data_IF_191527152294
#
_entry.id   IF_191527152294
#
_cell.length_a   1.000
_cell.length_b   1.000
_cell.length_c   1.000
_cell.angle_alpha   90.00
_cell.angle_beta   90.00
_cell.angle_gamma   90.00
#
_symmetry.space_group_name_H-M   'P 1'
#
loop_
_entity.id
_entity.type
_entity.pdbx_description
1 polymer ?
#
# COMPACT_ATOMS: atom_id res chain seq x y z
N UNK A 1 63.94 5.84 20.32
CA UNK A 1 62.92 6.99 21.19
C UNK A 1 62.41 8.25 19.72
N UNK A 2 60.89 7.27 19.56
CA UNK A 2 60.15 8.40 19.25
C UNK A 2 59.26 7.90 18.78
N UNK A 3 58.53 7.27 20.49
CA UNK A 3 57.05 6.06 20.54
C UNK A 3 55.76 7.31 20.56
N UNK A 4 55.78 8.53 20.98
CA UNK A 4 55.24 9.40 21.58
C UNK A 4 54.19 10.41 20.42
N UNK A 5 54.27 10.31 19.54
CA UNK A 5 53.77 11.11 17.94
C UNK A 5 52.66 10.49 17.71
N UNK A 6 52.29 8.90 17.73
CA UNK A 6 50.92 8.61 16.95
C UNK A 6 49.93 8.59 18.27
N UNK A 7 50.02 8.21 19.46
CA UNK A 7 49.24 8.53 20.27
C UNK A 7 48.16 9.81 20.81
N UNK A 8 49.25 11.65 19.92
CA UNK A 8 48.69 12.37 19.45
C UNK A 8 46.95 12.25 18.61
N UNK A 9 47.84 11.69 17.51
CA UNK A 9 47.31 11.48 16.36
C UNK A 9 45.72 10.75 16.51
N UNK A 10 46.25 9.63 17.29
CA UNK A 10 44.92 9.00 17.31
C UNK A 10 43.73 9.90 17.93
N UNK A 11 44.22 10.49 19.65
CA UNK A 11 43.37 10.81 19.89
C UNK A 11 42.75 12.38 19.61
N UNK A 12 43.52 12.54 18.82
CA UNK A 12 42.94 14.04 17.71
C UNK A 12 41.84 13.29 16.50
N UNK A 13 41.85 12.18 16.01
CA UNK A 13 41.18 11.56 15.03
C UNK A 13 39.84 11.16 15.99
N UNK A 14 40.18 10.78 17.20
CA UNK A 14 38.80 9.88 18.18
C UNK A 14 38.51 11.20 18.64
N UNK A 15 38.80 12.50 18.95
CA UNK A 15 38.03 13.36 19.58
C UNK A 15 37.61 14.55 17.97
N UNK A 16 37.93 14.54 17.32
CA UNK A 16 37.03 14.94 15.82
C UNK A 16 35.79 14.02 14.81
N UNK A 17 36.01 12.55 15.27
CA UNK A 17 35.07 11.63 15.00
C UNK A 17 34.02 11.75 16.03
N UNK A 18 34.44 11.62 17.27
CA UNK A 18 33.58 11.47 18.35
C UNK A 18 32.78 13.25 18.03
N UNK A 19 33.74 14.49 17.93
CA UNK A 19 32.45 15.95 17.67
C UNK A 19 31.56 15.78 16.12
N UNK A 20 32.09 14.92 15.09
CA UNK A 20 31.29 14.87 14.14
C UNK A 20 30.07 14.11 14.68
N UNK A 21 30.00 13.57 15.23
CA UNK A 21 28.92 11.93 15.72
C UNK A 21 27.91 13.11 16.50
N UNK A 22 28.72 13.66 17.42
CA UNK A 22 27.82 14.73 18.57
C UNK A 22 27.11 15.41 17.62
N UNK A 23 27.60 16.21 16.62
CA UNK A 23 27.22 17.21 15.73
C UNK A 23 25.43 16.62 14.71
N UNK A 24 26.05 15.43 14.23
CA UNK A 24 25.02 14.64 14.04
C UNK A 24 24.28 13.75 14.71
N UNK A 25 24.13 13.67 15.59
CA UNK A 25 23.24 13.39 16.74
C UNK A 25 22.60 13.98 17.63
N UNK A 26 23.20 15.52 17.95
CA UNK A 26 22.37 16.77 17.76
C UNK A 26 21.48 17.65 16.92
N UNK A 27 21.37 16.87 15.98
CA UNK A 27 20.02 16.91 14.72
C UNK A 27 20.38 18.89 14.55
N UNK A 28 21.45 19.39 14.17
CA UNK A 28 21.73 20.90 13.82
C UNK A 28 21.05 21.27 12.97
N UNK A 29 20.24 22.25 12.85
CA UNK A 29 19.30 22.81 11.73
C UNK A 29 20.31 23.11 10.61
N UNK A 30 21.79 23.73 11.20
CA UNK A 30 22.06 24.21 10.00
C UNK A 30 22.64 22.91 9.32
N UNK A 31 23.52 22.31 9.98
CA UNK A 31 24.07 21.11 8.86
C UNK A 31 23.13 20.54 7.90
N UNK A 32 21.65 20.24 8.43
CA UNK A 32 20.42 19.55 8.22
C UNK A 32 19.92 20.15 6.88
N UNK A 33 20.41 21.48 6.67
CA UNK A 33 20.08 22.61 5.77
C UNK A 33 20.83 22.81 4.66
N UNK A 34 22.16 22.61 5.30
CA UNK A 34 23.20 22.18 4.10
C UNK A 34 22.87 21.31 3.33
N UNK A 35 22.73 19.91 4.16
CA UNK A 35 22.49 18.84 3.39
C UNK A 35 21.76 18.48 2.41
N UNK A 36 19.84 18.95 2.92
CA UNK A 36 19.25 18.86 1.96
C UNK A 36 18.98 19.60 1.11
N UNK A 37 19.88 20.93 0.39
CA UNK A 37 20.54 21.84 -0.20
C UNK A 37 21.61 20.56 -0.92
N UNK A 38 22.23 19.97 -0.36
CA UNK A 38 23.25 19.32 -1.40
C UNK A 38 22.20 18.49 -2.20
N UNK A 39 21.83 17.49 -1.30
CA UNK A 39 20.80 16.71 -1.88
C UNK A 39 20.05 17.47 -2.87
N UNK A 40 19.56 18.48 -2.87
CA UNK A 40 18.61 19.14 -4.34
C UNK A 40 19.12 19.16 -5.18
N UNK A 41 20.92 19.33 -5.18
CA UNK A 41 21.83 20.21 -6.27
C UNK A 41 22.37 18.78 -7.30
N UNK A 42 22.22 17.58 -6.04
CA UNK A 42 22.44 16.30 -6.95
C UNK A 42 21.81 15.89 -7.54
N UNK A 43 20.51 15.69 -6.86
CA UNK A 43 19.71 15.40 -7.84
C UNK A 43 19.58 16.32 -9.25
N UNK A 44 19.30 17.44 -8.95
CA UNK A 44 19.35 18.31 -10.11
C UNK A 44 20.89 18.36 -11.36
N UNK A 45 21.65 18.11 -11.13
CA UNK A 45 22.81 17.70 -11.30
C UNK A 45 23.07 16.43 -12.07
N UNK A 46 22.78 15.11 -11.78
CA UNK A 46 22.24 14.15 -12.28
C UNK A 46 21.64 13.94 -13.38
N UNK A 47 20.37 14.48 -13.47
CA UNK A 47 19.54 15.02 -14.66
C UNK A 47 18.26 14.09 -14.09
N UNK A 48 17.25 14.23 -15.31
CA UNK A 48 16.33 12.95 -15.69
C UNK A 48 16.82 11.57 -15.94
N UNK A 49 16.68 10.78 -14.82
CA UNK A 49 16.67 9.29 -15.09
C UNK A 49 15.53 8.74 -15.86
N UNK A 50 15.50 8.22 -16.77
CA UNK A 50 14.33 7.29 -17.07
C UNK A 50 14.14 6.24 -16.04
N UNK A 51 12.43 6.13 -16.38
CA UNK A 51 11.63 5.58 -15.20
C UNK A 51 12.27 4.31 -15.62
N UNK A 52 12.53 3.26 -14.45
CA UNK A 52 13.14 2.10 -14.78
C UNK A 52 12.05 0.99 -15.50
N UNK A 53 12.32 0.02 -16.22
CA UNK A 53 11.44 -0.95 -17.03
C UNK A 53 10.18 -1.37 -16.16
N UNK A 54 10.15 -1.44 -15.03
CA UNK A 54 10.04 -2.65 -13.66
C UNK A 54 8.55 -2.04 -12.90
N UNK A 55 8.46 -1.13 -12.98
CA UNK A 55 7.50 -0.40 -12.47
C UNK A 55 6.50 0.42 -13.47
N UNK A 56 4.70 -0.28 -13.04
CA UNK A 56 3.94 0.90 -13.52
C UNK A 56 3.10 1.43 -12.81
N UNK A 57 2.35 2.70 -12.42
CA UNK A 57 1.51 2.88 -11.90
C UNK A 57 0.00 3.06 -12.33
N UNK A 58 -0.15 2.24 -11.80
CA UNK A 58 -1.86 2.33 -11.66
C UNK A 58 -2.77 3.51 -10.84
N UNK A 59 -2.97 4.65 -11.26
CA UNK A 59 -3.38 5.91 -10.59
C UNK A 59 -4.72 5.92 -10.79
N UNK A 60 -5.56 6.44 -9.53
CA UNK A 60 -7.06 7.26 -10.17
C UNK A 60 -6.99 8.69 -9.93
N UNK A 61 -7.30 8.80 -11.40
CA UNK A 61 -7.54 10.05 -11.88
C UNK A 61 -8.88 10.57 -12.25
N UNK A 62 -9.48 11.69 -12.45
CA UNK A 62 -10.12 11.82 -12.84
C UNK A 62 -11.30 11.59 -13.84
N UNK A 63 -10.54 11.13 -14.87
CA UNK A 63 -10.88 10.11 -16.42
C UNK A 63 -11.20 8.57 -15.67
N UNK A 64 -10.75 8.25 -14.92
CA UNK A 64 -11.04 6.81 -14.15
C UNK A 64 -11.97 6.87 -13.15
N UNK A 65 -12.68 7.70 -12.64
CA UNK A 65 -13.25 8.21 -11.88
C UNK A 65 -14.97 8.43 -12.61
N UNK A 66 -14.46 9.17 -14.17
CA UNK A 66 -16.03 9.47 -14.92
C UNK A 66 -16.25 8.16 -15.51
N UNK A 67 -15.31 7.25 -15.69
CA UNK A 67 -15.59 6.26 -16.54
C UNK A 67 -15.88 4.82 -15.35
N UNK A 68 -15.64 4.66 -14.07
CA UNK A 68 -15.65 3.73 -13.27
C UNK A 68 -16.52 3.97 -12.17
N UNK A 69 -16.64 5.61 -11.88
CA UNK A 69 -17.40 5.88 -10.81
C UNK A 69 -16.36 6.43 -10.01
N UNK A 70 -17.58 7.13 -8.77
CA UNK A 70 -16.78 7.88 -7.79
C UNK A 70 -15.77 6.92 -6.49
N UNK A 71 -14.92 7.38 -6.34
CA UNK A 71 -14.06 6.57 -4.96
C UNK A 71 -14.98 6.99 -3.77
N UNK A 72 -14.72 5.80 -2.85
CA UNK A 72 -13.96 5.23 -2.68
C UNK A 72 -14.30 3.59 -3.29
N UNK A 73 -14.16 2.92 -4.54
CA UNK A 73 -14.64 1.73 -5.00
C UNK A 73 -14.50 0.89 -3.72
N UNK A 74 -15.76 -0.26 -4.44
CA UNK A 74 -16.27 -1.41 -3.83
C UNK A 74 -14.92 -2.01 -4.49
N UNK A 75 -14.86 -2.95 -2.93
CA UNK A 75 -13.38 -3.87 -2.48
C UNK A 75 -13.17 -4.83 -3.87
N UNK A 76 -14.33 -5.54 -4.09
CA UNK A 76 -14.58 -6.25 -5.70
C UNK A 76 -14.01 -5.51 -7.31
N UNK A 77 -14.32 -4.12 -6.47
CA UNK A 77 -13.32 -3.39 -8.39
C UNK A 77 -11.54 -3.69 -8.39
N UNK A 78 -11.32 -3.46 -7.11
CA UNK A 78 -9.99 -3.78 -6.57
C UNK A 78 -9.53 -4.94 -7.08
N UNK A 79 -10.43 -6.22 -6.82
CA UNK A 79 -10.08 -7.38 -6.91
C UNK A 79 -10.24 -8.35 -8.46
N UNK A 80 -11.08 -7.26 -9.19
CA UNK A 80 -10.80 -7.30 -10.19
C UNK A 80 -9.72 -6.82 -11.57
N UNK A 81 -9.50 -5.67 -10.59
CA UNK A 81 -7.89 -5.06 -10.76
C UNK A 81 -6.76 -6.30 -10.83
N UNK A 82 -6.61 -6.91 -9.24
CA UNK A 82 -5.93 -7.16 -9.34
C UNK A 82 -5.94 -8.42 -10.43
N UNK A 83 -6.74 -9.18 -10.71
CA UNK A 83 -6.70 -10.56 -11.40
C UNK A 83 -6.45 -10.40 -13.02
N UNK A 84 -6.55 -9.06 -13.41
CA UNK A 84 -6.43 -8.64 -14.33
C UNK A 84 -4.49 -8.61 -14.56
N UNK A 85 -4.29 -7.74 -13.52
CA UNK A 85 -2.58 -7.41 -13.65
C UNK A 85 -2.21 -8.80 -13.36
N UNK A 86 -2.64 -9.62 -12.75
CA UNK A 86 -1.93 -11.17 -12.73
C UNK A 86 -1.84 -11.76 -13.78
N UNK A 87 -2.92 -11.46 -14.78
CA UNK A 87 -3.25 -12.29 -15.95
C UNK A 87 -2.34 -11.61 -17.03
N UNK A 88 -2.14 -10.48 -17.14
CA UNK A 88 -1.37 -9.92 -17.97
C UNK A 88 0.25 -10.01 -17.63
N UNK A 89 0.43 -10.94 -16.40
CA UNK A 89 1.66 -11.01 -16.36
C UNK A 89 2.84 -10.40 -15.36
N UNK A 90 2.08 -9.33 -14.69
CA UNK A 90 2.76 -8.99 -13.85
C UNK A 90 3.51 -9.71 -12.53
N UNK A 91 5.20 -9.05 -12.55
CA UNK A 91 5.64 -9.92 -11.47
C UNK A 91 5.17 -9.78 -9.76
N UNK A 92 4.67 -8.71 -9.21
CA UNK A 92 4.40 -8.61 -8.15
C UNK A 92 3.26 -6.83 -8.50
N UNK A 93 2.33 -7.04 -7.44
CA UNK A 93 1.14 -6.18 -7.52
C UNK A 93 1.37 -5.15 -6.23
N UNK A 94 1.67 -4.34 -6.02
CA UNK A 94 1.79 -3.25 -5.04
C UNK A 94 0.30 -2.22 -4.97
N UNK A 95 -0.21 -2.68 -3.60
CA UNK A 95 -1.43 -1.37 -3.49
C UNK A 95 -1.21 -0.32 -2.56
N UNK A 96 -1.24 0.87 -2.52
CA UNK A 96 -1.21 1.84 -1.78
C UNK A 96 -2.42 2.17 -1.48
N UNK A 97 -3.07 1.56 -0.42
CA UNK A 97 -4.55 1.18 -0.43
C UNK A 97 -4.77 0.61 1.06
N UNK A 98 -5.42 1.84 1.96
CA UNK A 98 -5.40 0.76 3.54
C UNK A 98 -6.67 0.94 3.54
N UNK A 99 -7.29 -0.72 4.18
CA UNK A 99 -8.54 -1.50 4.09
C UNK A 99 -8.56 -1.73 5.50
N UNK A 100 -8.49 -0.70 6.83
CA UNK A 100 -8.79 -0.53 7.84
C UNK A 100 -10.29 -1.18 8.65
N UNK A 101 -11.16 -0.97 7.66
CA UNK A 101 -12.99 -1.14 7.63
C UNK A 101 -13.25 -2.10 6.80
N UNK A 102 -14.24 -2.91 7.14
CA UNK A 102 -14.92 -3.50 6.75
C UNK A 102 -15.45 -2.88 5.00
N UNK A 103 -16.17 -3.81 4.17
CA UNK A 103 -16.41 -3.10 2.47
C UNK A 103 -17.98 -2.26 3.08
N UNK A 104 -18.44 -1.40 3.20
CA UNK A 104 -19.35 -0.88 3.30
C UNK A 104 -20.54 -1.02 1.99
N UNK A 105 -21.13 -2.34 2.15
CA UNK A 105 -21.76 -2.93 1.08
C UNK A 105 -23.26 -2.91 1.42
N UNK A 106 -24.16 -1.84 1.07
CA UNK A 106 -25.83 -1.85 1.31
C UNK A 106 -26.59 -3.02 0.93
N UNK A 107 -25.89 -3.74 -0.39
CA UNK A 107 -26.77 -4.73 -0.53
C UNK A 107 -26.53 -6.18 0.72
N UNK A 108 -25.42 -6.38 0.50
CA UNK A 108 -24.96 -7.21 1.61
C UNK A 108 -25.70 -7.13 2.78
N UNK A 109 -25.64 -6.30 3.89
CA UNK A 109 -26.57 -5.51 4.67
C UNK A 109 -28.05 -5.82 4.44
N UNK A 110 -28.61 -5.25 2.95
CA UNK A 110 -29.90 -6.08 3.27
C UNK A 110 -30.37 -7.36 2.82
N UNK A 111 -28.87 -8.30 2.04
CA UNK A 111 -29.45 -9.89 2.05
C UNK A 111 -29.46 -10.03 3.21
N UNK A 112 -28.49 -9.98 4.24
CA UNK A 112 -28.31 -10.32 5.60
C UNK A 112 -29.62 -10.22 6.79
N UNK A 113 -30.31 -9.11 6.72
CA UNK A 113 -31.37 -8.54 7.01
C UNK A 113 -33.07 -9.43 6.77
N UNK A 114 -33.04 -9.72 5.48
CA UNK A 114 -33.72 -10.38 4.99
C UNK A 114 -33.29 -12.08 5.26
N UNK A 115 -32.07 -12.49 5.36
CA UNK A 115 -32.30 -13.61 6.32
C UNK A 115 -32.36 -13.97 7.36
N UNK A 116 -32.01 -12.86 8.40
CA UNK A 116 -32.69 -12.56 9.62
C UNK A 116 -34.19 -12.90 9.94
N UNK A 117 -34.72 -11.72 9.19
CA UNK A 117 -35.65 -11.88 9.32
C UNK A 117 -36.80 -13.21 8.39
N UNK A 118 -36.60 -13.42 7.59
CA UNK A 118 -37.04 -15.16 6.82
C UNK A 118 -36.74 -16.14 8.45
N UNK A 119 -35.34 -16.14 9.08
CA UNK A 119 -35.24 -16.98 10.07
C UNK A 119 -36.28 -16.71 11.48
N UNK A 120 -36.15 -15.54 11.74
CA UNK A 120 -37.18 -14.99 12.61
C UNK A 120 -38.47 -15.32 12.70
N UNK A 121 -39.44 -15.31 11.62
CA UNK A 121 -40.49 -15.57 10.99
C UNK A 121 -40.88 -17.23 10.69
N UNK A 122 -39.75 -18.17 11.23
CA UNK A 122 -39.57 -19.57 10.83
C UNK A 122 -39.69 -20.21 9.61
N UNK A 123 -39.94 -19.19 8.62
CA UNK A 123 -40.15 -19.34 7.08
C UNK A 123 -39.35 -20.35 6.34
N UNK A 124 -39.68 -21.89 6.88
CA UNK A 124 -39.15 -22.85 5.78
C UNK A 124 -38.57 -22.83 3.98
N UNK A 125 -37.98 -22.24 3.86
CA UNK A 125 -38.22 -22.23 2.23
C UNK A 125 -36.85 -22.43 1.62
N UNK A 126 -36.27 -23.72 1.35
CA UNK A 126 -34.86 -24.52 1.24
C UNK A 126 -34.81 -23.41 -0.08
N UNK A 127 -35.47 -23.07 -1.18
CA UNK A 127 -34.91 -22.30 -2.52
C UNK A 127 -34.48 -20.79 -2.23
N UNK A 128 -35.52 -20.59 -0.93
CA UNK A 128 -35.34 -18.74 -0.58
C UNK A 128 -33.87 -19.02 -0.19
N UNK A 129 -33.54 -19.66 0.74
CA UNK A 129 -32.31 -19.69 2.06
C UNK A 129 -30.91 -19.88 0.45
N UNK A 130 -31.18 -20.83 0.06
CA UNK A 130 -29.77 -21.23 -1.04
C UNK A 130 -30.10 -20.11 -1.78
N UNK A 131 -30.99 -19.25 -2.41
CA UNK A 131 -30.84 -18.06 -3.35
C UNK A 131 -30.21 -16.93 -1.80
N UNK A 132 -30.52 -16.49 -1.12
CA UNK A 132 -30.18 -15.65 0.07
C UNK A 132 -28.79 -15.97 0.24
N UNK A 133 -28.39 -17.18 0.32
CA UNK A 133 -26.63 -17.48 0.40
C UNK A 133 -26.15 -16.95 -0.83
N UNK A 134 -26.16 -17.46 -2.15
CA UNK A 134 -25.34 -17.50 -3.08
C UNK A 134 -25.86 -16.31 -3.30
N UNK A 135 -26.67 -15.04 -3.37
CA UNK A 135 -26.94 -13.63 -3.45
C UNK A 135 -25.64 -12.77 -2.37
N UNK A 136 -25.92 -13.59 -1.32
CA UNK A 136 -24.50 -12.80 -0.17
C UNK A 136 -23.29 -13.14 -0.48
N UNK A 137 -23.02 -14.44 -1.29
CA UNK A 137 -21.64 -14.80 -1.65
C UNK A 137 -21.35 -13.60 -2.69
N UNK A 138 -21.86 -13.70 -3.62
CA UNK A 138 -22.06 -12.39 -5.03
C UNK A 138 -21.83 -10.79 -4.40
N UNK A 139 -22.41 -10.85 -3.49
CA UNK A 139 -22.28 -9.11 -2.84
C UNK A 139 -21.29 -9.14 -1.38
N UNK A 140 -20.73 -10.25 -1.28
CA UNK A 140 -19.53 -9.84 0.25
C UNK A 140 -18.15 -9.24 -1.05
N UNK A 141 -17.93 -8.36 -1.14
CA UNK A 141 -16.89 -7.21 -1.75
C UNK A 141 -15.22 -7.97 -0.89
N UNK A 142 -15.51 -8.15 0.48
CA UNK A 142 -13.86 -8.34 0.59
C UNK A 142 -13.92 -9.88 0.55
N UNK A 143 -14.76 -10.73 0.72
CA UNK A 143 -14.28 -12.28 0.42
C UNK A 143 -14.14 -12.42 -1.32
N UNK A 144 -14.80 -11.16 -1.91
CA UNK A 144 -14.06 -11.24 -3.28
C UNK A 144 -12.67 -10.82 -3.73
N UNK A 145 -12.22 -9.62 -2.53
CA UNK A 145 -10.77 -9.23 -2.81
C UNK A 145 -10.11 -10.16 -2.15
N UNK A 146 -10.14 -10.75 -1.03
CA UNK A 146 -9.16 -12.19 -0.33
C UNK A 146 -9.24 -13.05 -1.36
N UNK A 147 -9.95 -13.65 -2.26
CA UNK A 147 -10.07 -14.59 -2.72
C UNK A 147 -9.13 -14.24 -4.35
N UNK A 148 -9.27 -12.70 -4.55
CA UNK A 148 -8.38 -12.63 -6.27
C UNK A 148 -6.97 -12.56 -5.60
N UNK A 149 -6.76 -11.83 -4.40
CA UNK A 149 -5.33 -11.78 -3.91
C UNK A 149 -5.04 -13.36 -3.80
N UNK A 150 -5.26 -14.15 -2.94
CA UNK A 150 -5.06 -15.21 -2.76
C UNK A 150 -4.73 -16.31 -3.98
N UNK A 151 -5.62 -16.29 -5.56
CA UNK A 151 -5.82 -16.55 -6.29
C UNK A 151 -4.44 -16.19 -7.32
N UNK A 152 -4.07 -15.50 -7.09
CA UNK A 152 -3.10 -14.31 -8.05
C UNK A 152 -1.93 -14.91 -8.19
N UNK A 153 -1.31 -14.87 -9.20
CA UNK A 153 0.09 -15.98 -9.59
C UNK A 153 0.97 -14.97 -9.24
N UNK A 154 0.98 -13.33 -9.55
CA UNK A 154 1.78 -12.39 -8.26
C UNK A 154 1.67 -12.81 -7.15
N UNK A 155 2.65 -12.35 -6.37
CA UNK A 155 2.67 -11.91 -4.81
C UNK A 155 1.73 -10.83 -5.26
N UNK A 156 0.87 -10.45 -4.19
CA UNK A 156 0.34 -9.25 -3.86
C UNK A 156 0.41 -9.05 -2.78
#
# INVERSE_FOLDING_TARGET
MKRHSWTHVLLLSLFLTGLVVFFYMAENPFLDRIERRSLDVRFLTRGKEPAGPFAVLATIDEKSLDEIGKWPWPRAKIAELITRLSEEGARVIALDIVFSEPDENNNLKFIESMQQETRSLGLRAPKLERFLEEARAQADNDSILAAAIRRSKAPV
#
